data_IF_879360844819
#
_entry.id   IF_879360844819
#
_cell.length_a   1.000
_cell.length_b   1.000
_cell.length_c   1.000
_cell.angle_alpha   90.00
_cell.angle_beta   90.00
_cell.angle_gamma   90.00
#
_symmetry.space_group_name_H-M   'P 1'
#
loop_
_entity.id
_entity.type
_entity.pdbx_description
1 polymer ?
#
# COMPACT_ATOMS: atom_id res chain seq x y z
N UNK A 1 -15.00 29.75 -75.23
CA UNK A 1 -14.27 30.14 -74.20
C UNK A 1 -14.62 29.57 -72.71
N UNK A 2 -13.51 28.61 -72.92
CA UNK A 2 -12.47 28.93 -71.87
C UNK A 2 -12.75 29.65 -70.29
N UNK A 3 -12.88 29.27 -69.22
CA UNK A 3 -12.05 28.94 -67.98
C UNK A 3 -12.68 28.69 -66.58
N UNK A 4 -12.58 27.84 -65.59
CA UNK A 4 -11.96 27.12 -64.65
C UNK A 4 -11.40 27.51 -63.44
N UNK A 5 -11.63 27.43 -62.71
CA UNK A 5 -10.99 27.47 -61.13
C UNK A 5 -11.61 28.21 -60.14
N UNK A 6 -11.72 27.73 -58.92
CA UNK A 6 -10.99 26.96 -57.82
C UNK A 6 -10.41 27.84 -56.33
N UNK A 7 -10.58 27.68 -55.24
CA UNK A 7 -9.54 28.19 -53.88
C UNK A 7 -10.65 28.88 -53.09
N UNK A 8 -10.95 28.30 -51.82
CA UNK A 8 -9.86 28.21 -50.66
C UNK A 8 -9.33 29.13 -49.83
N UNK A 9 -9.92 29.25 -48.52
CA UNK A 9 -9.31 29.88 -47.37
C UNK A 9 -7.97 29.68 -46.60
N UNK A 10 -7.26 30.13 -46.66
CA UNK A 10 -5.72 29.83 -45.95
C UNK A 10 -5.80 30.88 -44.56
N UNK A 11 -5.03 29.72 -43.89
CA UNK A 11 -4.58 31.00 -42.23
C UNK A 11 -3.43 29.89 -41.78
N UNK A 12 -2.30 29.61 -41.58
CA UNK A 12 -1.31 30.01 -41.71
C UNK A 12 -1.21 30.33 -39.91
N UNK A 13 -0.43 29.64 -39.21
CA UNK A 13 1.23 30.31 -38.82
C UNK A 13 2.12 29.29 -38.33
N UNK A 14 3.67 29.52 -38.54
CA UNK A 14 4.76 29.14 -38.38
C UNK A 14 5.37 29.45 -37.46
N UNK A 15 6.64 28.57 -36.84
CA UNK A 15 7.31 29.09 -35.74
C UNK A 15 8.39 27.82 -35.47
N UNK A 16 10.09 27.97 -36.36
CA UNK A 16 10.82 27.30 -36.35
C UNK A 16 12.20 28.04 -34.81
N UNK A 17 12.84 26.89 -34.44
CA UNK A 17 14.20 27.07 -34.87
C UNK A 17 15.19 26.29 -33.55
N UNK A 18 16.18 25.55 -33.68
CA UNK A 18 17.11 25.85 -34.76
C UNK A 18 18.85 24.75 -33.17
N UNK A 19 19.13 23.75 -33.65
CA UNK A 19 20.81 23.49 -33.46
C UNK A 19 21.54 23.84 -32.14
N UNK A 20 22.43 23.01 -31.95
CA UNK A 20 23.34 21.98 -32.22
C UNK A 20 24.72 21.66 -31.15
N UNK A 21 24.67 19.91 -31.73
CA UNK A 21 25.65 19.23 -31.52
C UNK A 21 26.96 18.88 -30.27
N UNK A 22 27.68 17.64 -29.83
CA UNK A 22 28.64 17.55 -29.68
C UNK A 22 29.13 16.46 -28.46
N UNK A 23 29.27 15.35 -29.07
CA UNK A 23 30.06 14.19 -28.85
C UNK A 23 30.93 13.98 -27.30
N UNK A 24 30.59 12.56 -27.33
CA UNK A 24 31.40 11.55 -26.63
C UNK A 24 30.88 10.98 -25.11
N UNK A 25 30.43 9.68 -24.88
CA UNK A 25 31.61 8.46 -24.12
C UNK A 25 30.99 8.44 -22.63
N UNK A 26 29.94 7.94 -22.57
CA UNK A 26 30.87 6.48 -21.53
C UNK A 26 29.39 5.80 -20.61
N UNK A 27 29.00 4.65 -20.81
CA UNK A 27 28.43 3.48 -19.91
C UNK A 27 28.88 3.60 -18.21
N UNK A 28 27.50 4.55 -17.42
CA UNK A 28 27.13 3.70 -16.35
C UNK A 28 25.85 4.33 -15.84
N UNK A 29 25.19 3.30 -15.06
CA UNK A 29 23.73 3.49 -14.75
C UNK A 29 23.53 4.57 -13.47
N UNK A 30 22.29 4.80 -13.99
CA UNK A 30 22.00 6.82 -13.63
C UNK A 30 21.92 6.68 -11.82
N UNK A 31 22.87 7.16 -11.55
CA UNK A 31 23.22 7.25 -10.08
C UNK A 31 22.27 8.48 -10.05
N UNK A 32 21.66 9.03 -8.64
CA UNK A 32 20.89 10.23 -8.89
C UNK A 32 21.38 12.08 -8.82
N UNK A 33 22.55 11.65 -9.27
CA UNK A 33 23.29 13.15 -9.60
C UNK A 33 22.85 13.76 -11.10
N UNK A 34 22.67 13.14 -12.08
CA UNK A 34 21.91 13.90 -13.40
C UNK A 34 20.81 14.92 -13.40
N UNK A 35 20.72 15.01 -12.19
CA UNK A 35 19.16 16.12 -12.24
C UNK A 35 19.71 17.68 -11.88
N UNK A 36 21.20 17.66 -11.93
CA UNK A 36 21.30 18.87 -11.58
C UNK A 36 22.02 19.14 -12.89
N UNK A 37 21.35 19.92 -13.85
CA UNK A 37 21.46 21.08 -14.42
C UNK A 37 20.01 21.42 -15.39
N UNK A 38 19.69 22.79 -15.22
CA UNK A 38 17.96 23.08 -15.36
C UNK A 38 17.14 23.53 -14.03
N UNK A 39 17.43 24.35 -13.69
CA UNK A 39 17.02 25.09 -12.60
C UNK A 39 15.82 24.82 -12.48
N UNK A 40 15.30 24.08 -12.34
CA UNK A 40 13.72 23.66 -11.55
C UNK A 40 13.54 23.72 -10.71
N UNK A 41 12.79 24.38 -9.55
CA UNK A 41 12.50 24.36 -8.54
C UNK A 41 11.64 23.55 -8.29
N UNK A 42 12.20 22.64 -7.58
CA UNK A 42 10.91 21.27 -6.68
C UNK A 42 9.86 22.31 -6.29
N UNK A 43 8.61 22.11 -6.60
CA UNK A 43 7.54 22.76 -5.83
C UNK A 43 7.30 21.40 -4.80
N UNK A 44 6.76 21.42 -3.92
CA UNK A 44 6.19 20.27 -3.05
C UNK A 44 4.80 19.74 -3.57
N UNK A 45 4.71 18.44 -4.35
CA UNK A 45 3.82 17.62 -4.74
C UNK A 45 2.24 18.32 -4.19
N UNK A 46 1.27 17.93 -4.88
CA UNK A 46 -0.04 18.28 -4.57
C UNK A 46 -0.27 18.04 -2.94
N UNK A 47 -0.95 18.89 -2.49
CA UNK A 47 -1.27 18.88 -1.13
C UNK A 47 -1.90 17.48 -0.79
N UNK A 48 -1.33 16.80 0.08
CA UNK A 48 -2.42 15.40 0.59
C UNK A 48 -3.16 15.93 1.43
N UNK A 49 -4.37 15.39 1.00
CA UNK A 49 -5.94 15.66 1.37
C UNK A 49 -6.41 15.06 2.63
N UNK A 50 -6.17 13.71 3.06
CA UNK A 50 -5.63 13.11 4.29
C UNK A 50 -5.29 11.89 4.32
N UNK A 51 -5.29 11.69 5.88
CA UNK A 51 -3.65 11.16 6.11
C UNK A 51 -4.57 10.03 7.35
N UNK A 52 -3.77 8.58 7.23
CA UNK A 52 -4.41 7.51 7.97
C UNK A 52 -2.88 7.06 9.01
N UNK A 53 -3.10 6.81 9.73
CA UNK A 53 -2.01 6.13 10.84
C UNK A 53 -1.73 5.04 10.37
N UNK A 54 -2.54 3.88 9.56
CA UNK A 54 -2.18 2.18 9.50
C UNK A 54 -1.47 2.67 7.68
N UNK A 55 -1.10 1.26 7.95
CA UNK A 55 -0.84 0.48 6.72
C UNK A 55 -2.27 0.66 5.76
N UNK A 56 -1.99 0.96 4.14
CA UNK A 56 -3.05 0.67 3.35
C UNK A 56 -3.91 -0.45 3.57
N UNK A 57 -3.35 -1.66 3.91
CA UNK A 57 -4.10 -2.56 4.03
C UNK A 57 -5.18 -2.49 5.37
N UNK A 58 -4.92 -1.87 6.59
CA UNK A 58 -5.88 -1.54 7.04
C UNK A 58 -7.17 -1.05 6.73
N UNK A 59 -7.26 -0.63 5.64
CA UNK A 59 -8.46 0.12 5.26
C UNK A 59 -8.91 0.18 3.77
N UNK A 60 -10.35 0.15 2.96
CA UNK A 60 -10.73 -0.56 2.20
C UNK A 60 -11.57 1.70 1.70
N UNK A 61 -10.91 1.23 0.48
CA UNK A 61 -10.92 2.38 -0.47
C UNK A 61 -12.29 2.10 -1.30
N UNK A 62 -13.52 3.05 -1.30
CA UNK A 62 -14.62 3.14 -2.51
C UNK A 62 -14.06 4.60 -2.96
N UNK A 63 -13.49 4.77 -4.57
CA UNK A 63 -13.60 5.97 -5.03
C UNK A 63 -15.51 6.55 -5.42
N UNK A 64 -15.67 5.32 -5.76
CA UNK A 64 -17.56 5.37 -6.25
C UNK A 64 -17.95 6.30 -4.98
N UNK A 65 -18.09 5.69 -3.78
CA UNK A 65 -18.67 6.71 -2.60
C UNK A 65 -18.24 6.98 -1.89
N UNK A 66 -17.31 7.88 -2.54
CA UNK A 66 -15.75 8.61 -1.94
C UNK A 66 -15.52 8.30 -0.41
N UNK A 67 -15.30 7.13 0.20
CA UNK A 67 -15.26 6.61 1.19
C UNK A 67 -13.85 5.95 1.94
N UNK A 68 -13.05 5.85 2.89
CA UNK A 68 -12.33 5.21 2.99
C UNK A 68 -12.60 4.36 4.81
N UNK A 69 -12.74 3.36 4.68
CA UNK A 69 -13.23 2.44 5.72
C UNK A 69 -11.84 2.07 6.70
N UNK A 70 -12.05 1.90 8.03
CA UNK A 70 -10.99 1.31 8.87
C UNK A 70 -11.44 -0.13 9.23
N UNK A 71 -10.79 -0.67 8.17
CA UNK A 71 -11.26 -2.79 8.63
C UNK A 71 -11.35 -3.43 10.46
N UNK A 72 -10.58 -2.46 10.95
CA UNK A 72 -10.46 -2.91 12.12
C UNK A 72 -11.52 -2.31 13.19
N UNK A 73 -11.60 -0.96 12.91
CA UNK A 73 -12.45 -0.10 14.04
C UNK A 73 -14.21 -0.28 13.06
N UNK A 74 -14.26 0.00 12.05
CA UNK A 74 -15.01 -0.18 11.39
C UNK A 74 -15.50 1.20 11.05
N UNK A 75 -15.00 2.00 10.98
CA UNK A 75 -14.89 3.58 10.97
C UNK A 75 -15.06 3.97 9.43
N UNK A 76 -15.93 4.80 8.80
CA UNK A 76 -15.93 5.60 7.59
C UNK A 76 -15.68 6.88 7.74
N UNK A 77 -14.67 7.20 6.84
CA UNK A 77 -14.41 8.45 6.82
C UNK A 77 -14.68 8.97 5.17
N UNK A 78 -15.41 9.82 5.10
CA UNK A 78 -15.90 10.56 3.56
C UNK A 78 -14.04 11.56 3.33
N UNK A 79 -14.19 10.95 1.74
CA UNK A 79 -12.92 12.46 1.14
C UNK A 79 -13.43 13.00 -0.07
N UNK A 80 -12.43 13.69 0.12
CA UNK A 80 -12.98 14.37 -1.35
C UNK A 80 -12.93 13.60 -2.69
N UNK A 81 -13.60 14.30 -3.60
CA UNK A 81 -13.06 13.45 -5.06
C UNK A 81 -11.89 14.09 -5.69
N UNK A 82 -10.73 12.89 -5.98
CA UNK A 82 -9.68 13.42 -6.77
C UNK A 82 -8.51 13.17 -5.55
N UNK A 83 -9.20 12.82 -4.72
CA UNK A 83 -8.30 13.20 -3.12
C UNK A 83 -6.73 12.55 -3.20
N UNK A 84 -5.69 13.13 -2.57
CA UNK A 84 -4.76 11.97 -2.48
C UNK A 84 -4.86 11.88 -0.86
N UNK A 85 -4.40 10.14 -0.66
CA UNK A 85 -4.97 9.98 0.40
C UNK A 85 -2.99 9.61 1.22
N UNK A 86 -2.68 9.75 2.39
CA UNK A 86 -1.55 9.33 2.71
C UNK A 86 -1.62 8.15 3.60
N UNK A 87 -1.08 7.16 3.63
CA UNK A 87 -1.43 6.27 4.75
C UNK A 87 0.19 6.10 5.35
N UNK A 88 0.20 5.05 6.28
CA UNK A 88 1.86 4.65 6.85
C UNK A 88 2.79 4.24 5.63
N UNK A 89 2.58 3.84 4.92
CA UNK A 89 3.34 2.66 4.62
C UNK A 89 3.48 3.19 2.61
N UNK A 90 2.49 4.15 2.10
CA UNK A 90 1.85 4.08 0.72
C UNK A 90 1.38 5.33 0.45
N UNK A 91 0.90 5.74 -0.71
CA UNK A 91 0.15 6.60 -0.87
C UNK A 91 -0.71 6.02 -1.94
N UNK A 92 -2.18 6.93 -2.13
CA UNK A 92 -3.06 6.50 -2.90
C UNK A 92 -4.03 7.73 -3.78
N UNK A 93 -3.59 7.91 -4.85
CA UNK A 93 -4.03 8.64 -5.59
C UNK A 93 -6.22 8.41 -6.10
N UNK A 94 -6.82 9.19 -5.85
CA UNK A 94 -8.19 8.78 -6.61
C UNK A 94 -8.15 9.75 -7.98
N UNK A 95 -7.59 10.31 -8.09
CA UNK A 95 -7.09 10.97 -9.68
C UNK A 95 -6.95 9.68 -10.75
N UNK A 96 -7.72 9.17 -11.05
CA UNK A 96 -7.56 7.75 -11.89
C UNK A 96 -7.75 8.02 -13.34
N UNK A 97 -8.46 9.44 -13.74
CA UNK A 97 -8.74 9.43 -14.77
C UNK A 97 -7.84 10.10 -15.54
N UNK A 98 -8.20 11.30 -15.92
CA UNK A 98 -7.10 12.34 -16.46
C UNK A 98 -6.34 12.78 -15.94
N UNK A 99 -5.75 12.79 -14.23
CA UNK A 99 -4.72 12.72 -13.34
C UNK A 99 -3.45 12.12 -13.98
N UNK A 100 -2.81 13.23 -13.59
CA UNK A 100 -0.80 12.30 -13.69
C UNK A 100 -0.73 10.92 -13.21
N UNK A 101 -1.41 10.29 -11.89
CA UNK A 101 -1.05 9.29 -11.68
C UNK A 101 -1.98 8.05 -12.93
N UNK A 102 -2.92 8.77 -13.08
CA UNK A 102 -4.34 7.68 -14.03
C UNK A 102 -3.09 7.61 -15.52
N UNK A 103 -2.60 8.58 -16.10
CA UNK A 103 -1.86 8.50 -17.35
C UNK A 103 -0.57 8.02 -16.92
N UNK A 104 0.43 7.99 -16.08
CA UNK A 104 1.19 7.38 -15.80
C UNK A 104 0.96 5.56 -15.48
N UNK A 105 -0.08 5.52 -15.03
CA UNK A 105 -0.44 3.82 -15.03
C UNK A 105 -0.52 3.35 -16.41
N UNK A 106 -1.47 4.12 -17.52
CA UNK A 106 -1.91 4.25 -18.58
C UNK A 106 -0.53 3.55 -19.14
N UNK A 107 0.00 4.28 -19.01
CA UNK A 107 1.69 4.31 -20.09
C UNK A 107 2.09 3.19 -19.82
N UNK A 108 2.58 2.67 -18.62
CA UNK A 108 3.32 1.62 -18.16
C UNK A 108 2.32 0.14 -18.73
N UNK A 109 1.17 0.66 -18.93
CA UNK A 109 0.63 -0.50 -19.29
C UNK A 109 0.97 -0.87 -20.73
N UNK A 110 0.87 0.36 -21.35
CA UNK A 110 0.63 0.73 -22.87
C UNK A 110 2.09 0.09 -23.52
N UNK A 111 3.37 0.74 -22.39
CA UNK A 111 4.52 0.62 -22.80
C UNK A 111 5.45 -0.84 -22.79
N UNK A 112 4.94 -1.67 -21.31
CA UNK A 112 5.49 -2.64 -20.75
C UNK A 112 4.29 -3.96 -20.44
N UNK A 113 3.14 -3.93 -20.70
CA UNK A 113 2.04 -4.53 -20.54
C UNK A 113 2.78 -5.13 -19.18
N UNK A 114 2.28 -4.35 -18.14
CA UNK A 114 2.56 -4.20 -16.63
C UNK A 114 1.80 -3.14 -15.78
N UNK A 115 1.48 -3.59 -14.36
CA UNK A 115 1.68 -2.86 -13.74
C UNK A 115 2.94 -2.21 -13.11
N UNK A 116 2.87 -1.19 -12.84
CA UNK A 116 3.89 -0.12 -12.67
C UNK A 116 4.53 -0.34 -11.20
N UNK A 117 5.50 -0.38 -10.96
CA UNK A 117 6.07 -0.85 -9.60
C UNK A 117 6.16 0.44 -8.40
N UNK A 118 5.25 0.54 -7.36
CA UNK A 118 5.26 1.55 -6.60
C UNK A 118 6.09 2.89 -6.59
N UNK A 119 7.51 2.61 -6.48
CA UNK A 119 8.30 3.88 -6.17
C UNK A 119 8.88 4.78 -7.93
N UNK A 120 9.21 3.25 -8.76
CA UNK A 120 8.79 3.93 -10.18
C UNK A 120 7.74 4.86 -10.74
N UNK A 121 6.62 4.26 -10.35
CA UNK A 121 5.19 5.37 -10.16
C UNK A 121 5.42 6.45 -9.62
N UNK A 122 6.20 6.20 -8.69
CA UNK A 122 5.77 7.96 -7.74
C UNK A 122 7.17 9.01 -8.02
N UNK A 123 8.39 8.58 -9.38
CA UNK A 123 9.16 9.48 -9.70
C UNK A 123 8.68 9.70 -11.03
N UNK A 124 8.10 8.93 -12.02
CA UNK A 124 7.47 9.51 -12.74
C UNK A 124 6.08 10.47 -12.32
N UNK A 125 5.45 10.10 -11.38
CA UNK A 125 4.78 11.35 -11.09
C UNK A 125 5.36 12.43 -11.22
N UNK A 126 6.36 12.40 -9.79
CA UNK A 126 6.61 13.40 -9.38
C UNK A 126 7.74 14.26 -10.41
N UNK A 127 8.78 14.01 -11.71
CA UNK A 127 8.73 14.40 -12.97
C UNK A 127 8.11 14.93 -13.79
N UNK A 128 6.09 14.53 -14.06
CA UNK A 128 5.07 15.51 -14.39
C UNK A 128 4.97 16.38 -13.55
N UNK A 129 4.89 16.49 -12.49
CA UNK A 129 4.50 17.51 -11.39
C UNK A 129 5.40 18.59 -11.81
N UNK A 130 7.04 18.34 -11.70
CA UNK A 130 8.45 19.13 -11.99
C UNK A 130 8.29 19.56 -13.59
N UNK A 131 7.12 19.60 -14.72
CA UNK A 131 7.02 19.81 -15.76
C UNK A 131 7.76 18.94 -17.27
N UNK A 132 8.14 17.57 -16.99
CA UNK A 132 8.32 16.80 -17.65
C UNK A 132 6.98 16.61 -18.43
N UNK A 133 6.90 16.56 -19.50
CA UNK A 133 5.76 16.10 -20.31
C UNK A 133 5.63 14.83 -20.46
N UNK A 134 4.11 14.41 -21.01
CA UNK A 134 3.51 12.79 -20.87
C UNK A 134 4.87 11.93 -22.19
N UNK A 135 4.85 12.61 -23.18
CA UNK A 135 5.42 12.39 -24.31
C UNK A 135 6.59 12.39 -24.25
N UNK A 136 7.44 12.95 -23.27
CA UNK A 136 9.24 13.15 -22.97
C UNK A 136 9.03 11.64 -22.26
N UNK A 137 8.17 11.38 -21.22
CA UNK A 137 8.25 10.34 -20.70
C UNK A 137 8.19 9.25 -21.49
N UNK A 138 6.86 9.33 -22.38
CA UNK A 138 6.78 7.99 -23.27
C UNK A 138 8.12 8.06 -23.97
N UNK A 139 8.87 8.58 -24.45
CA UNK A 139 10.02 8.62 -25.52
C UNK A 139 11.26 7.86 -24.31
N UNK A 140 11.34 8.45 -22.87
CA UNK A 140 12.22 7.75 -21.54
C UNK A 140 11.58 6.71 -21.67
N UNK A 141 10.59 6.05 -21.69
CA UNK A 141 10.39 4.58 -21.54
C UNK A 141 10.43 3.49 -22.74
N UNK A 142 10.35 4.06 -24.27
CA UNK A 142 10.88 3.53 -25.52
C UNK A 142 12.48 3.52 -25.43
N UNK A 143 13.31 4.76 -25.05
CA UNK A 143 14.35 4.46 -24.70
C UNK A 143 15.22 4.01 -23.67
N UNK A 144 14.42 3.40 -22.65
CA UNK A 144 15.19 2.60 -21.61
C UNK A 144 15.78 1.23 -22.33
N UNK A 145 16.40 0.75 -21.08
CA UNK A 145 16.90 -0.71 -20.88
C UNK A 145 15.72 -1.42 -21.09
N UNK A 146 14.52 -1.16 -20.26
CA UNK A 146 13.85 -2.24 -19.91
C UNK A 146 13.28 -2.36 -21.28
N UNK A 147 12.51 -1.49 -22.37
CA UNK A 147 11.85 -1.68 -23.30
C UNK A 147 12.89 -2.43 -24.52
N UNK A 148 13.94 -2.01 -24.34
CA UNK A 148 15.17 -3.11 -25.71
C UNK A 148 15.51 -4.13 -24.88
N UNK A 149 15.57 -4.53 -23.55
CA UNK A 149 15.33 -5.94 -22.99
C UNK A 149 13.90 -6.38 -23.07
N UNK A 150 12.96 -5.80 -23.18
CA UNK A 150 11.81 -7.00 -23.35
C UNK A 150 11.72 -7.33 -24.94
N UNK A 151 11.87 -6.25 -25.57
CA UNK A 151 11.00 -6.35 -26.89
C UNK A 151 12.23 -6.26 -27.50
N UNK A 152 13.63 -6.44 -27.63
CA UNK A 152 14.52 -5.74 -28.55
C UNK A 152 14.73 -4.73 -29.50
N UNK A 153 15.42 -4.26 -30.84
CA UNK A 153 15.37 -3.45 -31.99
C UNK A 153 14.20 -3.92 -32.46
N UNK A 154 12.72 -3.20 -32.54
CA UNK A 154 11.64 -3.17 -33.27
C UNK A 154 12.09 -2.29 -34.12
N UNK A 155 11.73 -2.64 -35.91
CA UNK A 155 11.32 -1.62 -36.43
C UNK A 155 9.65 -1.11 -36.26
N UNK A 156 9.07 0.19 -37.23
CA UNK A 156 7.61 0.63 -37.00
C UNK A 156 6.71 -0.62 -37.39
N UNK A 157 6.24 -1.27 -37.83
CA UNK A 157 5.60 -2.26 -38.31
C UNK A 157 5.49 -3.35 -36.88
N UNK A 158 6.71 -3.74 -36.27
CA UNK A 158 6.82 -4.22 -35.14
C UNK A 158 6.29 -3.92 -33.84
N UNK A 159 7.07 -2.38 -33.48
CA UNK A 159 6.43 -1.64 -32.61
C UNK A 159 4.69 -1.29 -32.44
N UNK A 160 4.03 -0.51 -33.13
CA UNK A 160 2.66 -0.90 -33.67
C UNK A 160 2.10 -1.99 -33.13
N UNK A 161 2.53 -3.64 -33.81
CA UNK A 161 2.07 -4.45 -33.58
C UNK A 161 1.89 -4.89 -32.16
N UNK A 162 3.47 -4.59 -31.21
CA UNK A 162 3.56 -4.79 -29.95
C UNK A 162 2.47 -3.45 -28.99
N UNK A 163 2.78 -2.42 -29.25
CA UNK A 163 1.48 -1.74 -28.76
C UNK A 163 0.26 -2.09 -28.93
N UNK A 164 -0.43 -3.12 -30.08
CA UNK A 164 -1.76 -3.75 -30.34
C UNK A 164 -1.52 -4.63 -29.31
N UNK A 165 -0.61 -5.17 -29.30
CA UNK A 165 -0.89 -6.52 -28.12
C UNK A 165 -0.66 -5.93 -26.81
N UNK A 166 0.34 -5.02 -26.43
CA UNK A 166 -0.12 -4.42 -25.17
C UNK A 166 -1.04 -3.52 -24.63
N UNK A 167 -1.82 -3.02 -25.16
CA UNK A 167 -2.74 -2.33 -24.86
C UNK A 167 -4.22 -2.65 -24.98
N UNK A 168 -4.47 -3.30 -26.15
CA UNK A 168 -5.54 -3.43 -26.78
C UNK A 168 -6.06 -5.22 -26.67
N UNK A 169 -5.04 -5.91 -26.61
CA UNK A 169 -4.94 -7.32 -25.85
C UNK A 169 -5.21 -8.16 -27.34
N UNK A 170 -5.10 -7.61 -28.40
CA UNK A 170 -5.07 -8.53 -29.97
C UNK A 170 -3.85 -7.91 -31.03
N UNK A 171 -3.83 -8.50 -31.96
CA UNK A 171 -3.45 -8.09 -33.16
C UNK A 171 -4.32 -7.12 -33.91
N UNK A 172 -3.12 -5.95 -34.91
CA UNK A 172 -3.83 -5.01 -35.40
C UNK A 172 -4.38 -5.50 -36.60
N UNK A 173 -5.66 -4.60 -37.19
CA UNK A 173 -6.35 -5.16 -38.52
C UNK A 173 -5.51 -4.15 -39.47
N UNK A 174 -5.69 -5.18 -40.56
CA UNK A 174 -4.81 -4.13 -41.64
C UNK A 174 -4.65 -2.38 -41.44
N UNK A 175 -5.99 -1.99 -41.76
CA UNK A 175 -5.91 -0.44 -41.71
C UNK A 175 -5.68 0.19 -40.52
N UNK A 176 -5.88 -0.32 -39.16
CA UNK A 176 -4.90 0.18 -38.12
C UNK A 176 -3.17 0.38 -38.12
N UNK A 177 -3.10 -1.21 -38.47
CA UNK A 177 -1.64 -0.81 -38.54
C UNK A 177 -1.02 -0.25 -39.86
N UNK A 178 -1.56 0.11 -41.14
CA UNK A 178 -1.18 1.18 -42.16
C UNK A 178 -1.67 2.73 -41.82
N UNK A 179 -2.57 2.69 -41.07
CA UNK A 179 -2.74 4.33 -40.05
C UNK A 179 -1.15 4.54 -39.56
N UNK A 180 -1.11 3.88 -38.26
CA UNK A 180 0.03 4.02 -37.38
C UNK A 180 1.07 3.79 -37.86
N UNK A 181 1.75 3.18 -38.84
CA UNK A 181 3.11 2.96 -39.53
C UNK A 181 2.87 3.97 -40.39
N UNK A 182 1.94 4.59 -41.32
CA UNK A 182 2.04 5.95 -41.96
C UNK A 182 2.02 7.45 -41.19
N UNK A 183 1.92 7.17 -39.95
CA UNK A 183 2.09 8.21 -39.16
C UNK A 183 3.84 8.57 -39.00
N UNK A 184 4.28 7.07 -38.22
CA UNK A 184 5.83 6.72 -38.72
C UNK A 184 6.61 7.44 -39.23
N UNK A 185 6.20 6.95 -40.44
CA UNK A 185 6.80 7.00 -41.87
C UNK A 185 6.56 8.38 -42.31
N UNK A 186 5.74 9.07 -42.21
CA UNK A 186 5.56 10.45 -42.69
C UNK A 186 4.15 10.27 -44.21
N UNK A 187 3.82 8.80 -44.31
CA UNK A 187 3.13 8.34 -45.81
C UNK A 187 1.83 8.48 -45.02
N UNK A 188 1.42 9.29 -43.96
CA UNK A 188 0.24 9.84 -44.24
C UNK A 188 -0.61 10.74 -44.91
N UNK A 189 -1.89 11.54 -45.18
CA UNK A 189 -1.87 12.11 -46.11
C UNK A 189 -2.18 13.83 -45.81
N UNK A 190 -1.05 13.94 -44.55
CA UNK A 190 -0.18 15.31 -43.90
C UNK A 190 0.89 15.53 -44.57
N UNK A 191 1.76 14.15 -44.61
CA UNK A 191 3.40 14.28 -45.34
C UNK A 191 3.89 13.95 -43.40
N UNK A 192 3.87 14.26 -42.39
CA UNK A 192 4.08 14.34 -40.86
C UNK A 192 4.63 12.83 -40.27
N UNK A 193 5.37 13.56 -40.45
CA UNK A 193 6.53 12.08 -39.21
C UNK A 193 6.11 11.95 -37.61
N UNK A 194 5.56 11.33 -37.20
CA UNK A 194 5.36 11.34 -35.71
C UNK A 194 6.57 10.49 -35.03
N UNK A 195 6.68 10.99 -33.70
CA UNK A 195 7.82 10.16 -33.20
C UNK A 195 7.24 8.91 -32.63
N UNK A 196 7.92 7.61 -32.32
CA UNK A 196 7.44 6.70 -31.45
C UNK A 196 6.72 6.91 -30.34
N UNK A 197 6.99 7.88 -29.59
CA UNK A 197 6.27 8.61 -28.58
C UNK A 197 5.12 9.07 -28.39
N UNK A 198 4.76 9.83 -29.75
CA UNK A 198 3.41 10.16 -29.94
C UNK A 198 2.14 9.13 -29.98
N UNK A 199 3.16 8.21 -30.67
CA UNK A 199 2.30 6.84 -31.18
C UNK A 199 2.09 6.12 -29.71
N UNK A 200 3.05 5.84 -28.85
CA UNK A 200 2.52 5.32 -27.34
C UNK A 200 1.63 6.21 -26.99
N UNK A 201 1.86 7.25 -26.72
CA UNK A 201 1.40 8.30 -26.02
C UNK A 201 -0.92 8.00 -27.00
N UNK A 202 -0.89 8.21 -27.80
CA UNK A 202 -2.34 7.87 -28.32
C UNK A 202 -2.61 7.02 -27.97
N UNK A 203 -1.57 5.71 -28.07
CA UNK A 203 -2.43 4.06 -27.51
C UNK A 203 -2.50 4.15 -25.95
N UNK A 204 -1.84 5.04 -24.90
CA UNK A 204 -2.40 5.35 -23.67
C UNK A 204 -3.06 5.67 -23.46
N UNK A 205 -3.37 6.55 -24.45
CA UNK A 205 -4.84 7.15 -23.46
C UNK A 205 -5.39 7.68 -24.55
N UNK A 206 -5.80 6.59 -25.30
CA UNK A 206 -7.18 6.14 -25.95
C UNK A 206 -8.00 5.44 -25.46
N UNK A 207 -9.62 5.49 -25.92
CA UNK A 207 -10.67 5.71 -25.40
C UNK A 207 -10.84 4.45 -24.55
N UNK A 208 -10.46 3.33 -25.84
CA UNK A 208 -10.02 1.45 -25.79
C UNK A 208 -8.98 1.22 -24.29
N UNK A 209 -7.92 2.16 -23.98
CA UNK A 209 -6.99 1.28 -22.90
C UNK A 209 -8.07 2.26 -22.01
N UNK A 210 -8.54 3.27 -21.80
CA UNK A 210 -8.83 3.94 -20.45
C UNK A 210 -10.08 2.89 -20.31
N UNK A 211 -10.86 2.47 -20.99
CA UNK A 211 -11.65 1.25 -20.73
C UNK A 211 -10.85 0.31 -20.03
N UNK A 212 -9.88 -0.50 -20.40
CA UNK A 212 -9.38 -1.67 -20.05
C UNK A 212 -8.87 -1.52 -18.70
N UNK A 213 -8.41 -0.16 -18.77
CA UNK A 213 -7.61 -0.07 -16.99
C UNK A 213 -8.79 0.26 -15.94
N UNK A 214 -9.87 0.91 -16.49
CA UNK A 214 -10.81 1.95 -15.39
C UNK A 214 -10.96 0.62 -14.12
N UNK A 215 -11.39 -0.45 -14.40
CA UNK A 215 -11.49 -1.31 -13.43
C UNK A 215 -10.61 -1.73 -12.72
N UNK A 216 -9.24 -1.89 -13.10
CA UNK A 216 -7.91 -1.93 -12.23
C UNK A 216 -7.98 -0.88 -11.28
N UNK A 217 -7.97 0.34 -11.61
CA UNK A 217 -7.64 1.60 -11.06
C UNK A 217 -9.10 2.30 -10.19
N UNK A 218 -9.91 1.64 -10.38
CA UNK A 218 -11.11 2.01 -10.07
C UNK A 218 -11.28 2.91 -8.92
N UNK A 219 -10.93 1.92 -7.60
CA UNK A 219 -10.81 2.62 -6.19
C UNK A 219 -9.29 3.45 -5.53
N UNK A 220 -8.55 3.47 -6.37
CA UNK A 220 -7.11 4.50 -6.73
C UNK A 220 -6.25 3.54 -7.16
N UNK A 221 -5.59 4.72 -7.41
CA UNK A 221 -3.64 4.27 -7.82
C UNK A 221 -2.82 4.19 -6.48
N UNK A 222 -2.34 3.29 -6.27
CA UNK A 222 -1.00 2.93 -5.02
C UNK A 222 0.25 3.61 -5.79
N UNK A 223 0.84 4.69 -4.71
CA UNK A 223 2.20 4.39 -5.12
C UNK A 223 3.23 5.24 -4.40
N UNK A 224 4.12 5.02 -4.30
CA UNK A 224 5.67 5.71 -2.91
C UNK A 224 6.03 6.96 -3.47
N UNK A 225 5.57 7.82 -2.85
CA UNK A 225 6.00 9.73 -3.30
C UNK A 225 7.69 9.93 -3.07
N UNK A 226 7.97 10.08 -4.80
CA UNK A 226 9.38 10.21 -4.87
C UNK A 226 10.39 11.28 -3.96
N UNK A 227 11.44 10.25 -3.25
CA UNK A 227 11.55 11.24 -1.69
C UNK A 227 11.26 10.11 -1.11
N UNK A 228 10.11 9.60 -0.63
CA UNK A 228 10.19 8.64 0.19
C UNK A 228 10.48 7.27 -0.02
N UNK A 229 10.39 6.44 0.77
CA UNK A 229 10.62 4.89 0.64
C UNK A 229 9.35 4.24 1.57
N UNK A 230 9.09 2.77 0.54
CA UNK A 230 8.89 2.25 1.11
C UNK A 230 9.22 1.58 2.65
N UNK A 231 8.48 0.92 3.27
CA UNK A 231 9.03 0.46 4.92
C UNK A 231 9.66 -0.46 4.20
N UNK A 232 11.30 -0.55 4.70
CA UNK A 232 12.28 -1.43 4.45
C UNK A 232 12.46 -2.43 5.26
N UNK A 233 11.41 -2.87 5.91
CA UNK A 233 12.01 -3.74 6.80
C UNK A 233 11.90 -5.40 6.55
N UNK A 234 12.63 -6.30 6.96
CA UNK A 234 12.69 -7.34 6.64
C UNK A 234 11.45 -8.22 7.03
N UNK A 235 11.41 -9.21 6.19
CA UNK A 235 10.53 -10.50 6.61
C UNK A 235 10.67 -10.78 7.61
N UNK A 236 12.20 -11.15 8.11
CA UNK A 236 11.91 -12.17 9.32
C UNK A 236 12.00 -10.88 10.48
N UNK A 237 11.83 -9.80 10.34
CA UNK A 237 11.36 -8.85 11.25
C UNK A 237 9.80 -9.00 11.70
N UNK A 238 8.91 -9.51 10.90
CA UNK A 238 7.45 -9.90 10.96
C UNK A 238 7.51 -11.57 11.54
N UNK A 239 8.10 -12.19 11.87
CA UNK A 239 8.63 -13.25 13.09
C UNK A 239 7.56 -13.46 13.83
N UNK A 240 6.37 -14.08 13.96
CA UNK A 240 5.14 -14.01 15.57
C UNK A 240 4.09 -15.35 14.49
N UNK A 241 3.20 -15.52 16.07
CA UNK A 241 1.98 -15.97 15.58
C UNK A 241 0.89 -14.92 15.57
N UNK A 242 0.45 -14.79 14.49
CA UNK A 242 -1.39 -13.58 14.34
C UNK A 242 -2.03 -14.79 13.94
N UNK A 243 -3.26 -13.91 15.16
CA UNK A 243 -4.78 -14.91 15.09
C UNK A 243 -5.63 -13.88 14.36
N UNK A 244 -6.82 -14.50 13.93
CA UNK A 244 -7.64 -12.95 13.54
C UNK A 244 -8.72 -14.23 13.02
N UNK A 245 -9.28 -13.12 12.16
CA UNK A 245 -11.01 -13.68 11.52
C UNK A 245 -10.64 -12.59 10.31
N UNK A 246 -11.89 -13.55 9.66
CA UNK A 246 -12.22 -12.90 8.16
C UNK A 246 -13.88 -12.54 8.39
N UNK A 247 -14.32 -11.27 8.08
CA UNK A 247 -15.65 -10.93 7.51
C UNK A 247 -15.89 -10.06 6.28
N UNK A 248 -17.21 -10.65 6.33
CA UNK A 248 -17.34 -10.20 4.55
C UNK A 248 -18.38 -11.14 4.01
N UNK A 249 -17.71 -11.73 2.67
CA UNK A 249 -18.80 -12.54 1.87
C UNK A 249 -18.91 -14.27 2.72
N UNK A 250 -18.01 -14.17 4.05
CA UNK A 250 -17.94 -15.52 4.70
C UNK A 250 -17.25 -14.47 5.87
N UNK A 251 -17.63 -15.60 6.95
CA UNK A 251 -17.10 -15.42 8.23
C UNK A 251 -15.71 -16.66 8.40
N UNK A 252 -14.80 -16.34 9.63
CA UNK A 252 -13.94 -17.53 9.34
C UNK A 252 -13.12 -17.46 10.57
N UNK A 253 -12.15 -18.06 11.15
CA UNK A 253 -10.59 -18.03 11.90
C UNK A 253 -9.58 -17.86 10.66
N UNK A 254 -8.79 -17.45 11.60
CA UNK A 254 -7.75 -17.25 10.30
C UNK A 254 -6.39 -17.34 11.51
N UNK A 255 -5.14 -17.72 10.81
CA UNK A 255 -4.18 -17.96 12.01
C UNK A 255 -2.67 -17.80 10.54
N UNK A 256 -2.30 -17.00 10.80
CA UNK A 256 -1.02 -16.58 10.26
C UNK A 256 0.14 -16.87 10.89
N UNK A 257 1.29 -17.47 10.42
CA UNK A 257 2.84 -17.97 11.19
C UNK A 257 3.60 -17.03 10.10
N UNK A 258 4.41 -16.51 11.03
CA UNK A 258 5.63 -15.86 10.01
C UNK A 258 7.12 -16.35 10.81
N UNK A 259 7.81 -17.51 10.19
CA UNK A 259 8.58 -18.27 10.81
C UNK A 259 10.05 -17.45 10.82
N UNK A 260 11.22 -18.43 11.28
CA UNK A 260 12.51 -17.49 11.21
C UNK A 260 13.06 -16.94 10.34
N UNK A 261 12.62 -17.87 9.08
CA UNK A 261 13.22 -17.38 7.79
C UNK A 261 12.49 -16.21 6.60
N UNK A 262 11.38 -16.08 7.44
CA UNK A 262 10.63 -14.79 6.94
C UNK A 262 9.47 -15.74 5.92
N UNK A 263 9.13 -16.57 5.89
CA UNK A 263 7.98 -17.45 5.29
C UNK A 263 6.84 -17.44 6.38
N UNK A 264 5.43 -17.03 5.48
CA UNK A 264 4.65 -16.89 5.96
C UNK A 264 3.68 -18.03 5.55
N UNK A 265 3.29 -18.67 6.74
CA UNK A 265 2.39 -20.19 6.76
C UNK A 265 0.63 -19.15 6.97
N UNK A 266 -0.10 -19.87 6.15
CA UNK A 266 -1.50 -19.55 6.88
C UNK A 266 -2.45 -20.38 6.76
N UNK A 267 -3.61 -20.87 7.94
CA UNK A 267 -4.43 -21.18 8.08
C UNK A 267 -5.92 -20.60 7.91
N UNK A 268 -7.03 -21.20 7.43
CA UNK A 268 -7.74 -20.40 7.44
C UNK A 268 -8.98 -21.24 7.69
N UNK A 269 -9.99 -21.28 8.17
CA UNK A 269 -11.07 -21.71 8.50
C UNK A 269 -12.38 -21.42 8.12
N UNK A 270 -12.80 -21.23 6.89
CA UNK A 270 -14.44 -21.01 6.48
C UNK A 270 -15.80 -21.41 7.19
N UNK A 271 -16.41 -20.72 7.60
CA UNK A 271 -17.20 -21.16 8.26
C UNK A 271 -18.68 -21.61 7.60
N UNK A 272 -18.73 -20.60 6.00
CA UNK A 272 -19.40 -21.02 5.21
C UNK A 272 -19.71 -22.32 4.06
N UNK A 273 -17.92 -22.95 4.19
CA UNK A 273 -18.10 -24.13 3.40
C UNK A 273 -17.27 -25.43 4.51
N UNK A 274 -16.99 -24.76 5.94
CA UNK A 274 -17.07 -25.43 7.04
C UNK A 274 -15.93 -26.24 7.09
N UNK A 275 -14.40 -25.67 5.64
CA UNK A 275 -13.16 -26.44 5.37
C UNK A 275 -12.48 -25.89 5.85
N UNK A 276 -11.04 -26.17 5.90
CA UNK A 276 -9.69 -25.67 6.65
C UNK A 276 -9.21 -25.61 4.91
N UNK A 277 -8.40 -24.77 4.62
CA UNK A 277 -7.60 -24.23 4.25
C UNK A 277 -6.10 -23.69 4.51
N UNK A 278 -4.97 -24.11 3.43
CA UNK A 278 -3.50 -23.70 4.27
C UNK A 278 -2.95 -23.72 3.11
N UNK A 279 -1.84 -22.84 3.01
CA UNK A 279 -1.05 -21.93 1.58
C UNK A 279 0.15 -21.44 3.20
N UNK A 280 1.28 -21.22 1.80
CA UNK A 280 2.58 -20.56 2.25
C UNK A 280 2.91 -19.62 1.61
N UNK A 281 3.70 -18.47 1.25
CA UNK A 281 4.33 -17.55 0.73
C UNK A 281 5.86 -17.07 1.14
N UNK A 282 5.81 -16.04 0.59
CA UNK A 282 7.09 -15.22 1.42
C UNK A 282 6.62 -13.78 1.56
N UNK A 283 6.92 -13.06 2.47
CA UNK A 283 6.74 -11.27 3.00
C UNK A 283 7.55 -10.95 2.05
N UNK A 284 7.43 -10.01 1.42
CA UNK A 284 7.90 -8.77 0.84
C UNK A 284 8.85 -7.78 2.01
N UNK A 285 9.94 -6.84 1.60
CA UNK A 285 10.04 -5.97 2.70
C UNK A 285 9.26 -5.04 2.69
N UNK A 286 9.28 -4.82 3.97
CA UNK A 286 7.65 -3.66 4.17
C UNK A 286 6.74 -4.34 5.02
N UNK A 287 6.69 -6.28 4.74
CA UNK A 287 5.39 -6.49 5.29
C UNK A 287 4.26 -6.89 4.47
N UNK A 288 4.63 -6.71 3.42
CA UNK A 288 3.14 -6.72 2.12
C UNK A 288 3.52 -8.51 1.59
N UNK A 289 2.24 -8.81 1.09
CA UNK A 289 1.95 -10.29 1.02
C UNK A 289 0.99 -10.71 0.43
N UNK A 290 0.96 -11.76 -0.87
CA UNK A 290 -0.15 -12.11 -1.22
C UNK A 290 -0.02 -13.82 -0.83
N UNK A 291 -1.19 -14.46 -0.53
CA UNK A 291 -0.81 -16.26 0.64
C UNK A 291 -2.31 -16.60 -0.34
N UNK A 292 -2.11 -17.43 -1.26
CA UNK A 292 -2.81 -18.46 -1.87
C UNK A 292 -2.94 -19.67 -0.89
N UNK A 293 -4.37 -19.73 -0.31
CA UNK A 293 -4.57 -21.07 0.08
C UNK A 293 -6.14 -22.19 -0.28
N UNK A 294 -5.51 -22.96 -0.21
CA UNK A 294 -6.20 -24.05 -0.77
C UNK A 294 -6.35 -25.43 0.12
N UNK A 295 -7.41 -26.02 -0.22
CA UNK A 295 -8.43 -26.95 1.23
C UNK A 295 -9.93 -27.39 0.70
N UNK A 296 -10.17 -28.72 0.67
CA UNK A 296 -11.61 -28.95 0.89
C UNK A 296 -12.45 -28.45 -0.72
N UNK A 297 -11.06 -28.81 -1.99
CA UNK A 297 -11.67 -28.67 -2.81
C UNK A 297 -11.76 -27.00 -3.13
N UNK A 298 -11.45 -26.30 -2.37
CA UNK A 298 -11.72 -24.62 -2.33
C UNK A 298 -10.13 -24.49 -2.72
N UNK A 299 -10.28 -22.88 -3.03
CA UNK A 299 -9.12 -21.85 -3.16
C UNK A 299 -9.81 -20.57 -2.34
N UNK A 300 -8.70 -19.97 -1.75
CA UNK A 300 -8.45 -17.95 -1.18
C UNK A 300 -7.54 -17.84 -1.31
N UNK A 301 -7.41 -16.07 -1.43
CA UNK A 301 -6.61 -15.36 -1.74
C UNK A 301 -6.43 -14.44 -0.39
N UNK A 302 -5.73 -14.40 0.22
CA UNK A 302 -5.04 -12.99 1.10
C UNK A 302 -4.28 -11.99 0.64
N UNK A 303 -4.42 -11.17 0.27
CA UNK A 303 -4.02 -10.25 0.09
C UNK A 303 -3.78 -8.68 1.31
N UNK A 304 -2.91 -8.29 1.52
CA UNK A 304 -2.60 -7.57 2.83
C UNK A 304 -0.91 -7.26 3.33
N UNK A 305 -1.21 -6.75 4.59
CA UNK A 305 0.53 -6.19 5.00
C UNK A 305 0.52 -6.38 6.64
N UNK A 306 1.54 -6.40 6.96
CA UNK A 306 1.92 -6.66 8.11
C UNK A 306 2.45 -5.21 9.02
N UNK A 307 1.61 -4.67 9.43
CA UNK A 307 2.17 -3.61 10.56
C UNK A 307 2.95 -3.46 11.94
N UNK A 308 4.15 -3.71 11.73
CA UNK A 308 5.06 -4.01 13.19
C UNK A 308 4.69 -2.90 14.11
N UNK A 309 4.62 -1.67 13.91
CA UNK A 309 4.27 -0.87 14.93
C UNK A 309 2.80 -1.47 16.13
N UNK A 310 1.75 -1.60 15.13
CA UNK A 310 0.31 -2.25 15.82
C UNK A 310 0.54 -3.21 16.06
N UNK A 311 1.42 -4.38 15.16
CA UNK A 311 1.19 -5.80 15.68
C UNK A 311 -0.04 -6.11 14.88
N UNK A 312 -0.25 -5.58 13.81
CA UNK A 312 -1.32 -6.19 13.18
C UNK A 312 -1.20 -6.74 11.85
N UNK A 313 -1.60 -7.54 11.02
CA UNK A 313 -1.85 -7.99 9.73
C UNK A 313 -3.18 -7.82 9.18
N UNK A 314 -3.33 -7.08 8.37
CA UNK A 314 -4.83 -6.44 7.71
C UNK A 314 -4.60 -6.78 6.00
N UNK A 315 -5.61 -6.90 5.61
CA UNK A 315 -6.11 -7.24 4.22
C UNK A 315 -7.41 -7.28 3.61
N UNK A 316 -7.38 -7.43 2.44
CA UNK A 316 -8.74 -8.62 1.64
C UNK A 316 -8.36 -9.79 1.60
N UNK A 317 -9.30 -10.31 1.17
CA UNK A 317 -9.80 -11.93 0.64
C UNK A 317 -10.56 -12.50 -0.31
N UNK A 318 -9.97 -13.00 -0.67
CA UNK A 318 -10.67 -13.81 -1.91
C UNK A 318 -11.12 -15.10 -2.41
N UNK A 319 -12.51 -15.75 -2.58
CA UNK A 319 -12.73 -16.89 -2.80
C UNK A 319 -12.61 -17.42 -4.36
N UNK A 320 -11.58 -18.74 -4.49
CA UNK A 320 -11.80 -19.04 -5.92
C UNK A 320 -12.68 -19.98 -6.58
N UNK A 321 -13.93 -19.22 -7.14
CA UNK A 321 -15.54 -20.23 -7.83
C UNK A 321 -16.68 -19.41 -7.18
N UNK A 322 -16.25 -19.07 -6.55
CA UNK A 322 -18.01 -17.75 -5.85
C UNK A 322 -17.45 -16.98 -5.44
N UNK A 323 -18.35 -15.53 -6.01
CA UNK A 323 -17.88 -14.09 -5.61
C UNK A 323 -17.54 -13.57 -4.24
N UNK A 324 -17.33 -14.35 -2.93
CA UNK A 324 -17.11 -13.89 -1.65
C UNK A 324 -15.81 -13.07 -1.82
N UNK A 325 -16.03 -11.95 -1.01
CA UNK A 325 -14.93 -10.96 -0.88
C UNK A 325 -15.22 -10.38 0.34
N UNK A 326 -13.78 -10.00 1.19
CA UNK A 326 -14.18 -9.64 2.87
C UNK A 326 -12.49 -9.01 2.96
N UNK A 327 -12.85 -8.90 4.28
CA UNK A 327 -11.35 -8.61 4.92
C UNK A 327 -10.92 -8.85 5.65
N UNK A 328 -9.62 -9.06 6.11
CA UNK A 328 -9.33 -10.46 6.93
C UNK A 328 -8.36 -8.54 7.94
N UNK A 329 -8.59 -9.52 9.76
CA UNK A 329 -7.16 -8.86 9.88
C UNK A 329 -6.55 -10.02 11.49
N UNK A 330 -5.59 -10.21 11.61
CA UNK A 330 -5.02 -10.76 12.76
C UNK A 330 -4.05 -10.05 13.23
N UNK A 331 -3.97 -10.32 14.81
CA UNK A 331 -3.03 -9.54 15.41
C UNK A 331 -1.86 -10.56 16.05
N UNK A 332 -0.55 -10.17 16.37
CA UNK A 332 0.26 -11.33 16.91
C UNK A 332 -0.25 -10.75 18.73
N UNK A 333 -0.37 -12.41 18.78
CA UNK A 333 -0.87 -12.34 20.55
C UNK A 333 0.11 -11.47 21.03
N UNK A 334 -0.90 -10.66 22.40
CA UNK A 334 -0.55 -10.18 23.04
C UNK A 334 0.31 -11.60 24.02
N UNK A 335 1.37 -11.54 24.00
CA UNK A 335 1.68 -12.57 25.37
C UNK A 335 1.19 -12.26 26.36
N UNK A 336 0.23 -12.79 26.81
CA UNK A 336 -0.67 -12.62 28.46
C UNK A 336 0.39 -12.33 29.42
N UNK A 337 0.64 -10.64 29.10
CA UNK A 337 1.94 -10.17 30.30
C UNK A 337 1.48 -10.57 31.65
N UNK A 338 2.09 -11.68 32.40
CA UNK A 338 2.05 -12.21 33.56
C UNK A 338 2.03 -11.29 34.42
N UNK A 339 1.10 -10.02 34.49
CA UNK A 339 1.29 -9.24 35.62
C UNK A 339 1.74 -8.88 36.76
N UNK A 340 1.25 -10.69 37.50
CA UNK A 340 1.25 -10.88 38.79
C UNK A 340 2.83 -10.66 39.43
N UNK A 341 3.31 -11.17 38.65
CA UNK A 341 5.28 -11.28 39.03
C UNK A 341 5.56 -9.59 39.20
N UNK A 342 4.89 -8.56 37.96
CA UNK A 342 5.35 -7.27 38.13
C UNK A 342 4.62 -6.42 39.44
N UNK A 343 2.91 -6.47 39.53
CA UNK A 343 2.28 -6.75 40.85
C UNK A 343 2.86 -7.15 42.06
N UNK A 344 3.25 -8.38 42.58
CA UNK A 344 3.85 -8.81 43.32
C UNK A 344 5.36 -8.18 43.43
N UNK A 345 6.30 -7.73 42.46
CA UNK A 345 7.05 -6.54 43.06
C UNK A 345 6.78 -5.13 43.53
N UNK A 346 5.64 -5.00 43.27
CA UNK A 346 5.63 -3.57 43.16
C UNK A 346 4.76 -3.64 44.60
N UNK A 347 4.00 -4.56 45.27
CA UNK A 347 3.74 -5.13 46.65
C UNK A 347 4.25 -5.13 47.75
N UNK A 348 5.19 -6.00 46.91
CA UNK A 348 6.61 -6.17 48.45
C UNK A 348 7.36 -5.05 48.37
N UNK A 349 7.33 -3.90 47.42
CA UNK A 349 8.18 -2.97 47.91
C UNK A 349 7.36 -2.05 48.71
N UNK A 350 6.02 -1.84 48.39
CA UNK A 350 5.48 -0.31 48.53
C UNK A 350 4.23 -0.77 50.18
N UNK A 351 3.80 -2.19 50.16
CA UNK A 351 2.71 -3.05 51.28
C UNK A 351 3.52 -3.67 51.85
N UNK A 352 4.12 -4.61 51.52
CA UNK A 352 4.90 -5.78 52.38
C UNK A 352 5.59 -5.59 53.64
N UNK A 353 6.57 -4.08 53.97
CA UNK A 353 6.74 -3.58 54.88
C UNK A 353 5.87 -3.41 56.47
N UNK A 354 4.65 -3.23 55.51
CA UNK A 354 3.71 -2.91 56.82
C UNK A 354 2.38 -3.91 56.94
N UNK A 355 2.55 -4.69 55.79
CA UNK A 355 1.71 -6.15 55.83
C UNK A 355 2.12 -7.48 55.36
N UNK A 356 3.28 -7.65 56.29
CA UNK A 356 3.88 -8.62 56.24
C UNK A 356 3.60 -9.64 57.01
N UNK A 357 4.29 -11.28 56.81
CA UNK A 357 3.42 -12.09 58.66
C UNK A 357 4.59 -11.25 59.82
N UNK A 358 5.60 -10.49 59.75
CA UNK A 358 5.66 -10.31 60.95
C UNK A 358 4.73 -8.61 61.67
N UNK A 359 4.13 -8.23 60.45
CA UNK A 359 3.43 -7.09 60.68
C UNK A 359 2.54 -7.07 60.07
N UNK A 360 1.12 -6.89 60.47
CA UNK A 360 -0.17 -7.48 59.48
C UNK A 360 -0.84 -5.92 59.80
N UNK A 361 -0.62 -4.64 59.59
CA UNK A 361 -1.45 -3.82 59.54
C UNK A 361 -3.11 -3.62 59.24
N UNK A 362 -4.19 -3.42 60.51
CA UNK A 362 -5.09 -3.34 60.13
C UNK A 362 -5.82 -4.94 59.64
N UNK A 363 -5.06 -5.70 59.96
CA UNK A 363 -5.07 -7.12 60.13
C UNK A 363 -5.04 -7.75 58.94
N UNK A 364 -4.78 -6.91 57.73
CA UNK A 364 -3.98 -7.38 56.30
C UNK A 364 -2.89 -7.71 56.42
N UNK A 365 -2.44 -8.93 55.52
CA UNK A 365 -1.37 -9.79 55.16
C UNK A 365 -1.17 -9.72 53.39
N UNK A 366 -0.10 -9.17 53.00
CA UNK A 366 0.06 -9.62 51.28
C UNK A 366 1.41 -9.96 50.60
N UNK A 367 2.07 -11.06 51.91
CA UNK A 367 3.30 -11.36 51.27
C UNK A 367 3.67 -12.54 50.94
N UNK A 368 1.95 -13.01 50.60
CA UNK A 368 2.01 -14.37 49.19
C UNK A 368 1.00 -14.12 48.40
N UNK A 369 1.16 -14.13 47.65
CA UNK A 369 0.35 -14.69 45.85
C UNK A 369 -1.23 -14.97 46.25
N UNK A 370 -1.36 -15.98 47.30
CA UNK A 370 -2.99 -16.06 47.60
C UNK A 370 -3.24 -14.96 48.28
N UNK A 371 -3.02 -14.34 48.90
CA UNK A 371 -3.09 -13.27 50.43
C UNK A 371 -3.06 -12.06 49.27
N UNK A 372 -2.47 -11.78 48.23
CA UNK A 372 -2.56 -10.52 47.36
C UNK A 372 -3.72 -10.87 46.49
N UNK A 373 -4.07 -11.63 46.13
CA UNK A 373 -5.37 -12.26 45.43
C UNK A 373 -6.64 -12.29 45.54
N UNK A 374 -6.81 -12.59 47.32
CA UNK A 374 -7.60 -12.66 47.86
C UNK A 374 -8.02 -11.07 48.94
N UNK A 375 -7.14 -10.07 48.86
CA UNK A 375 -7.07 -8.84 48.88
C UNK A 375 -7.14 -7.70 47.60
N UNK A 376 -7.41 -8.74 46.36
CA UNK A 376 -7.56 -7.96 45.44
C UNK A 376 -8.78 -6.33 45.27
N UNK A 377 -9.66 -6.72 45.99
CA UNK A 377 -11.08 -5.59 46.01
C UNK A 377 -10.59 -4.69 46.66
N UNK A 378 -9.71 -4.51 48.41
CA UNK A 378 -9.42 -4.01 48.78
C UNK A 378 -8.24 -2.92 48.53
N UNK A 379 -7.52 -3.69 47.79
CA UNK A 379 -5.64 -3.62 47.31
C UNK A 379 -6.79 -2.54 46.09
N UNK A 380 -7.78 -2.45 45.47
CA UNK A 380 -8.65 -1.63 44.44
C UNK A 380 -8.63 -0.32 45.29
N UNK A 381 -9.65 -0.58 46.24
CA UNK A 381 -10.16 0.74 46.74
C UNK A 381 -9.48 1.53 47.93
N UNK A 382 -8.58 1.23 48.20
CA UNK A 382 -7.21 2.14 49.24
C UNK A 382 -6.20 2.38 48.63
N UNK A 383 -5.36 1.43 47.80
CA UNK A 383 -4.19 1.81 46.81
C UNK A 383 -4.39 2.48 45.41
N UNK A 384 -5.32 1.94 44.71
CA UNK A 384 -5.82 2.54 43.40
C UNK A 384 -6.74 3.66 43.51
N UNK A 385 -7.83 3.77 43.71
CA UNK A 385 -8.50 4.43 43.53
C UNK A 385 -8.83 5.25 44.69
N UNK A 386 -8.67 5.33 45.82
CA UNK A 386 -8.24 6.10 46.98
C UNK A 386 -6.77 7.20 47.26
N UNK A 387 -6.17 6.00 46.87
CA UNK A 387 -4.58 6.36 47.10
C UNK A 387 -3.93 6.73 48.45
N UNK A 388 -4.70 6.14 49.46
CA UNK A 388 -4.96 6.56 50.65
C UNK A 388 -3.97 6.07 51.58
N UNK A 389 -3.33 4.42 50.95
CA UNK A 389 -2.63 3.27 50.78
C UNK A 389 -1.39 3.68 49.92
N UNK A 390 -0.14 3.71 50.38
CA UNK A 390 0.78 3.71 51.46
C UNK A 390 0.22 4.86 51.97
N UNK A 391 -0.43 4.84 53.39
CA UNK A 391 -0.18 6.75 54.43
C UNK A 391 0.39 7.70 54.38
N UNK A 392 0.20 8.83 53.82
CA UNK A 392 1.45 10.00 53.38
C UNK A 392 2.21 9.33 52.16
N UNK A 393 1.61 8.44 51.65
CA UNK A 393 2.77 7.73 50.56
C UNK A 393 4.43 7.45 50.93
N UNK A 394 3.97 6.72 52.25
CA UNK A 394 5.78 6.90 52.86
C UNK A 394 6.88 5.95 52.24
N UNK A 395 6.40 4.86 51.21
CA UNK A 395 7.01 3.90 50.76
C UNK A 395 6.96 4.24 49.34
N UNK A 396 6.38 5.58 48.34
CA UNK A 396 7.25 6.43 47.39
C UNK A 396 6.37 5.69 46.27
N UNK A 397 4.84 5.46 46.49
CA UNK A 397 4.27 4.60 44.96
C UNK A 397 3.46 5.34 43.80
N UNK A 398 4.36 5.32 43.13
CA UNK A 398 3.81 6.20 42.06
C UNK A 398 2.33 5.76 41.07
N UNK A 399 1.76 7.01 40.52
CA UNK A 399 1.05 6.57 39.81
C UNK A 399 1.08 5.38 38.69
N UNK A 400 2.09 5.25 37.98
CA UNK A 400 1.83 4.35 37.26
C UNK A 400 2.03 2.57 37.82
N UNK A 401 2.81 2.59 39.07
CA UNK A 401 2.31 1.39 39.46
C UNK A 401 0.95 0.91 40.16
N UNK A 402 0.34 1.73 40.23
CA UNK A 402 -1.00 2.02 41.20
C UNK A 402 -2.05 1.72 39.65
N UNK A 403 -1.48 2.18 38.86
CA UNK A 403 -2.28 1.61 37.50
C UNK A 403 -2.26 0.17 37.11
N UNK A 404 -0.69 -0.19 36.86
CA UNK A 404 -0.33 -1.76 37.18
C UNK A 404 -1.11 -2.56 37.41
N UNK A 405 -1.14 -2.63 39.20
CA UNK A 405 -2.10 -3.33 40.05
C UNK A 405 -3.36 -2.76 39.89
N UNK A 406 -4.25 -1.69 39.32
CA UNK A 406 -5.52 -1.77 39.35
C UNK A 406 -5.97 -2.32 37.60
N UNK A 407 -5.07 -2.06 37.01
CA UNK A 407 -5.42 -3.02 35.65
C UNK A 407 -5.29 -4.51 36.09
N UNK A 408 -4.32 -4.93 36.14
CA UNK A 408 -4.25 -6.30 36.93
C UNK A 408 -5.50 -6.76 37.96
N UNK A 409 -6.27 -5.89 38.52
CA UNK A 409 -7.39 -6.26 39.47
C UNK A 409 -8.21 -6.15 38.19
N UNK A 410 -8.67 -5.27 37.28
CA UNK A 410 -9.87 -5.14 36.69
C UNK A 410 -10.16 -6.00 35.50
N UNK A 411 -8.59 -6.95 35.48
CA UNK A 411 -8.35 -7.89 34.00
C UNK A 411 -9.03 -9.46 34.74
N UNK A 412 -9.16 -9.19 36.18
CA UNK A 412 -9.96 -10.76 36.91
C UNK A 412 -8.58 -11.12 37.70
N UNK A 413 -7.52 -10.20 37.74
CA UNK A 413 -6.04 -11.27 38.78
C UNK A 413 -5.70 -12.16 37.58
N UNK A 414 -5.34 -11.96 36.65
CA UNK A 414 -4.29 -13.16 35.52
C UNK A 414 -3.45 -13.22 36.41
N UNK A 415 -2.52 -14.67 35.74
CA UNK A 415 -1.25 -15.52 36.60
C UNK A 415 -0.07 -14.03 36.38
#
# INVERSE_FOLDING_TARGET
MKQERILASVLVLLALAGCGAGTDSSSTAATASQLRQGGVRMDAGPAVNTTFSGNLSQYTISNASLTVTDNVSGQVQAVPARALLQFADATVSLDVDDGIPGQMYRLYQAAFNRVPDLAGLGAQINGMNNGLSLEQIAQNFIDSREFSDTYGALNNTAFVTQLYANVLKRAPDAAGLAFHVGNLEGTNPGGRVLSRAIVLFGFSESAENKALVADKIRNGIEYIPFGSSAPSTPATAFTANYNGSLSGGDSGTLALTVDANGALIGALHSAAFNVDMNGVTGIAAGGRFVLDLSGGGHTATLSGSFNLASGLATGTWTYGGSTAVGTFFANKKVQVVLRFPQVQAIINQRCVSCHSASLANGGVRLDTEALIRGQAARINQVAVQSTIMPQGNVTGMTADERAIIGKWISDGTPP
#
